data_IF_938204936939
#
_entry.id   IF_938204936939
#
_cell.length_a   1.000
_cell.length_b   1.000
_cell.length_c   1.000
_cell.angle_alpha   90.00
_cell.angle_beta   90.00
_cell.angle_gamma   90.00
#
_symmetry.space_group_name_H-M   'P 1'
#
loop_
_entity.id
_entity.type
_entity.pdbx_description
1 polymer ?
#
# COMPACT_ATOMS: atom_id res chain seq x y z
N UNK A 1 -15.88 -42.11 23.69
CA UNK A 1 -14.92 -40.64 23.71
C UNK A 1 -14.47 -40.27 23.14
N UNK A 2 -13.45 -41.31 22.50
CA UNK A 2 -12.10 -40.58 21.45
C UNK A 2 -12.72 -40.09 20.50
N UNK A 3 -13.91 -40.55 19.53
CA UNK A 3 -14.16 -39.84 18.02
C UNK A 3 -15.10 -38.61 18.61
N UNK A 4 -15.20 -38.24 19.39
CA UNK A 4 -15.85 -36.78 19.92
C UNK A 4 -14.33 -35.71 20.31
N UNK A 5 -13.44 -36.29 20.76
CA UNK A 5 -12.42 -35.45 20.45
C UNK A 5 -11.32 -34.86 18.94
N UNK A 6 -11.33 -36.38 18.55
CA UNK A 6 -11.66 -35.77 17.03
C UNK A 6 -11.91 -34.83 16.14
N UNK A 7 -13.07 -34.94 16.15
CA UNK A 7 -13.89 -33.94 15.34
C UNK A 7 -13.66 -32.73 16.22
N UNK A 8 -13.90 -32.23 17.54
CA UNK A 8 -13.25 -31.02 17.93
C UNK A 8 -11.80 -30.07 17.77
N UNK A 9 -10.79 -31.63 17.79
CA UNK A 9 -9.45 -30.71 16.91
C UNK A 9 -9.59 -30.57 15.51
N UNK A 10 -10.15 -30.99 14.83
CA UNK A 10 -10.58 -30.63 13.30
C UNK A 10 -11.13 -29.66 13.13
N UNK A 11 -11.89 -29.24 13.94
CA UNK A 11 -12.91 -28.13 13.90
C UNK A 11 -12.09 -26.60 14.20
N UNK A 12 -11.06 -27.12 15.35
CA UNK A 12 -10.13 -26.26 16.19
C UNK A 12 -9.02 -25.46 14.91
N UNK A 13 -8.80 -26.79 14.38
CA UNK A 13 -7.45 -26.59 13.25
C UNK A 13 -8.38 -25.67 12.08
N UNK A 14 -9.55 -25.86 11.67
CA UNK A 14 -10.40 -25.18 10.63
C UNK A 14 -10.40 -23.79 10.83
N UNK A 15 -10.60 -23.45 12.12
CA UNK A 15 -10.86 -22.38 12.42
C UNK A 15 -9.55 -21.54 12.57
N UNK A 16 -8.61 -22.06 13.29
CA UNK A 16 -7.00 -21.66 12.86
C UNK A 16 -6.72 -21.28 11.36
N UNK A 17 -6.69 -22.41 11.41
CA UNK A 17 -6.24 -22.19 9.33
C UNK A 17 -7.09 -20.61 8.73
N UNK A 18 -8.36 -21.01 8.79
CA UNK A 18 -9.19 -20.06 8.23
C UNK A 18 -8.78 -18.81 8.77
N UNK A 19 -8.44 -18.58 10.22
CA UNK A 19 -8.12 -17.10 10.50
C UNK A 19 -7.16 -16.46 9.91
N UNK A 20 -5.47 -18.10 9.80
CA UNK A 20 -4.41 -17.78 9.05
C UNK A 20 -4.33 -17.10 7.43
N UNK A 21 -5.72 -17.74 6.65
CA UNK A 21 -5.48 -16.97 5.61
C UNK A 21 -6.75 -15.75 5.24
N UNK A 22 -7.25 -15.21 6.69
CA UNK A 22 -7.92 -13.87 7.04
C UNK A 22 -6.38 -13.24 7.12
N UNK A 23 -5.80 -13.13 7.88
CA UNK A 23 -4.75 -12.79 8.67
C UNK A 23 -3.73 -12.25 7.51
N UNK A 24 -3.29 -13.46 6.59
CA UNK A 24 -2.39 -12.91 5.21
C UNK A 24 -3.13 -12.28 4.16
N UNK A 25 -4.56 -12.19 4.09
CA UNK A 25 -4.59 -11.51 2.91
C UNK A 25 -5.11 -9.56 3.32
N UNK A 26 -5.14 -9.67 5.14
CA UNK A 26 -5.61 -8.41 5.16
C UNK A 26 -3.83 -7.94 5.17
N UNK A 27 -2.75 -9.18 5.36
CA UNK A 27 -1.58 -8.21 5.54
C UNK A 27 -0.95 -7.47 3.95
N UNK A 28 -1.34 -8.45 3.41
CA UNK A 28 -1.09 -8.16 1.75
C UNK A 28 -1.63 -6.94 1.60
N UNK A 29 -3.12 -6.81 1.68
CA UNK A 29 -3.99 -5.89 1.67
C UNK A 29 -3.45 -4.00 1.72
N UNK A 30 -3.06 -4.41 3.05
CA UNK A 30 -2.62 -3.22 3.89
C UNK A 30 -1.07 -3.10 3.26
N UNK A 31 -0.10 -3.66 2.56
CA UNK A 31 1.41 -3.85 1.94
C UNK A 31 0.78 -3.26 0.55
N UNK A 32 0.23 -3.76 0.07
CA UNK A 32 -0.59 -2.92 -1.72
C UNK A 32 -0.81 -1.28 -1.12
N UNK A 33 -1.72 -1.44 -0.03
CA UNK A 33 -1.91 0.49 0.05
C UNK A 33 -0.66 1.05 0.71
N UNK A 34 0.07 0.37 0.86
CA UNK A 34 1.40 0.63 1.18
C UNK A 34 2.29 1.60 0.03
N UNK A 35 2.44 0.54 -0.91
CA UNK A 35 3.21 0.61 -2.43
C UNK A 35 2.66 1.25 -3.19
N UNK A 36 1.18 0.99 -3.31
CA UNK A 36 0.32 2.04 -4.31
C UNK A 36 0.33 3.47 -3.94
N UNK A 37 0.12 4.14 -2.39
CA UNK A 37 0.63 5.34 -2.09
C UNK A 37 2.10 5.98 -2.38
N UNK A 38 3.15 4.91 -2.11
CA UNK A 38 4.32 5.53 -2.52
C UNK A 38 4.82 5.99 -3.99
N UNK A 39 4.38 4.88 -4.31
CA UNK A 39 4.05 4.73 -5.95
C UNK A 39 3.51 6.23 -6.65
N UNK A 40 2.27 6.76 -5.64
CA UNK A 40 1.80 7.90 -6.21
C UNK A 40 1.92 9.20 -6.04
N UNK A 41 2.84 8.68 -4.89
CA UNK A 41 3.53 10.09 -4.24
C UNK A 41 4.90 10.14 -5.00
N UNK A 42 6.08 9.52 -5.58
CA UNK A 42 6.72 9.75 -6.42
C UNK A 42 6.32 10.15 -7.65
N UNK A 43 5.02 9.71 -7.92
CA UNK A 43 4.67 10.33 -9.79
C UNK A 43 4.44 11.66 -9.26
N UNK A 44 3.64 11.92 -8.27
CA UNK A 44 3.65 13.84 -8.04
C UNK A 44 4.68 14.98 -8.28
N UNK A 45 5.86 13.86 -7.35
CA UNK A 45 6.57 14.45 -7.46
C UNK A 45 7.46 14.71 -8.84
N UNK A 46 7.50 13.79 -9.30
CA UNK A 46 8.17 13.70 -10.92
C UNK A 46 6.87 14.95 -11.90
N UNK A 47 5.63 14.65 -11.74
CA UNK A 47 5.07 16.22 -12.18
C UNK A 47 5.70 17.21 -11.77
N UNK A 48 5.74 17.16 -10.97
CA UNK A 48 6.00 18.83 -10.00
C UNK A 48 7.88 19.37 -10.59
N UNK A 49 8.41 18.17 -10.88
CA UNK A 49 9.89 18.06 -10.98
C UNK A 49 10.15 18.61 -12.51
N UNK A 50 9.27 17.69 -13.78
CA UNK A 50 9.41 17.95 -15.32
C UNK A 50 9.39 19.33 -16.21
N UNK A 51 8.65 20.35 -15.41
CA UNK A 51 8.92 21.80 -15.94
C UNK A 51 10.24 22.34 -15.53
N UNK A 52 11.36 21.42 -14.68
CA UNK A 52 11.89 22.31 -13.79
C UNK A 52 13.28 22.41 -14.74
N UNK A 53 13.96 23.37 -14.77
CA UNK A 53 15.35 23.37 -15.66
C UNK A 53 16.26 22.64 -14.68
N UNK A 54 16.92 21.26 -15.20
CA UNK A 54 17.80 20.41 -15.14
C UNK A 54 18.92 20.20 -14.60
N UNK A 55 19.26 21.72 -14.50
CA UNK A 55 20.29 22.35 -13.47
C UNK A 55 19.90 22.78 -12.19
N UNK A 56 18.88 22.53 -11.81
CA UNK A 56 18.29 23.31 -10.77
C UNK A 56 19.33 21.98 -9.44
N UNK A 57 19.40 22.89 -8.45
CA UNK A 57 19.88 22.17 -7.31
C UNK A 57 18.75 21.77 -6.89
N UNK A 58 18.86 20.46 -6.26
CA UNK A 58 17.74 19.91 -5.29
C UNK A 58 17.97 19.35 -3.99
N UNK A 59 17.44 19.82 -2.94
CA UNK A 59 17.91 19.12 -1.44
C UNK A 59 17.02 18.09 -1.15
N UNK A 60 17.80 16.55 -0.81
CA UNK A 60 17.19 15.29 -0.23
C UNK A 60 17.22 15.63 1.42
N UNK A 61 16.38 15.40 2.28
CA UNK A 61 16.85 15.01 3.45
C UNK A 61 16.68 13.86 3.68
N UNK A 62 18.00 13.72 4.56
CA UNK A 62 18.56 11.74 4.86
C UNK A 62 18.91 11.62 6.26
N UNK A 63 18.15 11.30 7.16
CA UNK A 63 18.89 11.17 8.64
C UNK A 63 19.03 12.30 9.25
N UNK A 64 18.55 13.52 8.81
CA UNK A 64 18.34 14.78 9.16
C UNK A 64 19.76 15.69 8.65
N UNK A 65 19.85 15.06 7.44
CA UNK A 65 21.35 15.46 6.52
C UNK A 65 20.76 16.48 5.27
N UNK A 66 20.80 17.48 4.82
CA UNK A 66 20.42 18.05 3.51
C UNK A 66 21.71 17.70 2.92
N UNK A 67 21.05 16.73 1.84
CA UNK A 67 21.86 16.23 0.94
C UNK A 67 21.46 17.20 -0.70
N UNK A 68 22.81 18.04 -0.77
CA UNK A 68 22.24 18.43 -2.19
C UNK A 68 22.86 17.90 -3.54
N UNK A 69 21.67 17.51 -4.80
CA UNK A 69 21.65 16.85 -5.60
C UNK A 69 21.19 17.81 -7.03
N UNK A 70 21.65 17.25 -8.08
CA UNK A 70 20.57 17.73 -9.55
C UNK A 70 19.55 17.55 -10.05
N UNK A 71 18.27 18.38 -10.82
CA UNK A 71 17.07 17.49 -10.76
C UNK A 71 17.98 16.72 -12.09
N UNK A 72 18.51 16.42 -13.35
CA UNK A 72 19.23 15.56 -14.04
C UNK A 72 19.84 14.53 -13.06
N UNK A 73 20.10 14.34 -11.76
CA UNK A 73 20.29 12.68 -11.40
C UNK A 73 19.21 13.03 -10.27
N UNK A 74 18.07 13.36 -10.26
CA UNK A 74 17.06 13.12 -9.27
C UNK A 74 16.16 12.49 -9.74
N UNK A 75 15.74 12.88 -11.06
CA UNK A 75 14.65 12.39 -12.13
C UNK A 75 14.59 11.29 -12.73
N UNK A 76 15.97 10.67 -12.61
CA UNK A 76 15.87 8.92 -12.92
C UNK A 76 16.26 8.22 -12.24
N UNK A 77 16.56 8.25 -10.98
CA UNK A 77 16.71 7.94 -9.84
C UNK A 77 15.01 7.30 -9.38
N UNK A 78 14.14 8.49 -9.15
CA UNK A 78 12.99 8.39 -8.83
C UNK A 78 12.15 8.15 -10.15
N UNK A 79 12.42 7.88 -11.08
CA UNK A 79 11.68 7.22 -11.96
C UNK A 79 12.18 5.53 -12.17
N UNK A 80 13.14 5.10 -11.83
CA UNK A 80 13.73 3.25 -11.52
C UNK A 80 12.95 2.99 -9.81
N UNK A 81 13.16 4.08 -9.18
CA UNK A 81 12.26 3.63 -8.37
C UNK A 81 10.83 3.19 -8.16
N UNK A 82 9.92 4.26 -8.58
CA UNK A 82 8.91 3.88 -9.48
C UNK A 82 8.52 2.76 -9.88
N UNK A 83 9.22 2.47 -11.01
CA UNK A 83 8.60 1.48 -11.85
C UNK A 83 9.05 -0.12 -11.11
N UNK A 84 10.45 0.39 -9.77
CA UNK A 84 10.49 -0.31 -8.88
C UNK A 84 9.20 -0.95 -8.04
N UNK A 85 8.52 -0.11 -7.57
CA UNK A 85 7.45 -0.20 -6.54
C UNK A 85 6.12 -1.19 -7.66
N UNK A 86 6.49 -0.28 -8.83
CA UNK A 86 4.86 -0.94 -9.34
C UNK A 86 5.26 -2.26 -9.87
N UNK A 87 6.22 -3.23 -9.89
CA UNK A 87 7.01 -4.33 -9.95
C UNK A 87 6.48 -4.83 -8.96
N UNK A 88 6.97 -4.81 -7.46
CA UNK A 88 6.10 -4.93 -6.47
C UNK A 88 5.20 -4.77 -6.16
N UNK A 89 4.28 -4.13 -6.72
CA UNK A 89 2.93 -3.73 -6.40
C UNK A 89 1.98 -4.70 -7.17
N UNK A 90 2.35 -5.17 -8.93
CA UNK A 90 2.03 -6.18 -9.01
C UNK A 90 1.97 -7.76 -8.59
N UNK A 91 3.49 -7.85 -8.21
CA UNK A 91 3.33 -9.10 -7.94
C UNK A 91 2.48 -9.48 -6.77
N UNK A 92 2.39 -8.45 -5.91
CA UNK A 92 1.77 -8.03 -4.55
C UNK A 92 0.32 -8.95 -4.91
N UNK A 93 -0.18 -8.13 -5.72
CA UNK A 93 -1.76 -8.37 -6.40
C UNK A 93 -1.67 -9.51 -7.09
N UNK A 94 -1.20 -10.30 -7.49
CA UNK A 94 -1.09 -11.75 -7.96
C UNK A 94 -0.65 -12.51 -6.84
N UNK A 95 0.27 -12.23 -5.81
CA UNK A 95 0.11 -13.13 -4.78
C UNK A 95 -1.47 -12.78 -4.08
N UNK A 96 -1.88 -11.88 -3.95
CA UNK A 96 -3.47 -11.62 -3.22
C UNK A 96 -4.32 -12.35 -3.79
N UNK A 97 -4.15 -12.21 -4.70
CA UNK A 97 -5.70 -13.06 -5.89
C UNK A 97 -5.37 -14.51 -5.45
N UNK A 98 -4.39 -14.67 -5.88
CA UNK A 98 -3.71 -16.24 -5.83
C UNK A 98 -4.36 -17.16 -4.12
N UNK A 99 -3.91 -16.50 -2.85
CA UNK A 99 -4.13 -16.90 -2.11
C UNK A 99 -5.69 -16.38 -2.05
N UNK A 100 -6.37 -15.47 -1.93
CA UNK A 100 -7.98 -15.36 -2.18
C UNK A 100 -8.13 -16.89 -2.59
N UNK A 101 -8.34 -17.16 -4.23
CA UNK A 101 -8.32 -18.20 -4.93
C UNK A 101 -8.22 -19.63 -3.95
N UNK A 102 -6.90 -19.74 -3.51
CA UNK A 102 -6.86 -20.76 -2.38
C UNK A 102 -7.88 -20.91 -1.28
N UNK A 103 -7.62 -19.49 -0.38
CA UNK A 103 -9.10 -19.74 0.82
C UNK A 103 -10.17 -20.22 0.15
N UNK A 104 -10.85 -19.69 -1.12
CA UNK A 104 -12.32 -20.05 -1.60
C UNK A 104 -12.67 -21.00 -2.14
N UNK A 105 -11.40 -22.00 -2.47
CA UNK A 105 -11.38 -23.71 -2.90
C UNK A 105 -11.25 -24.49 -1.75
N UNK A 106 -10.58 -23.87 -0.63
CA UNK A 106 -10.34 -24.72 0.70
C UNK A 106 -11.38 -24.62 1.66
N UNK A 107 -12.08 -23.40 1.59
CA UNK A 107 -13.39 -23.33 1.80
C UNK A 107 -14.59 -24.26 1.78
N UNK A 108 -14.68 -24.29 0.02
CA UNK A 108 -15.52 -25.06 -0.32
C UNK A 108 -15.62 -26.74 -0.09
N UNK A 109 -13.52 -26.96 -0.32
CA UNK A 109 -13.51 -28.55 0.34
C UNK A 109 -13.85 -28.91 1.39
N UNK A 110 -13.72 -27.92 2.45
CA UNK A 110 -13.89 -28.40 4.25
C UNK A 110 -15.63 -28.21 4.30
N UNK A 111 -16.35 -27.43 3.56
CA UNK A 111 -17.67 -27.04 3.79
C UNK A 111 -17.81 -26.04 5.00
N UNK A 112 -16.83 -25.16 4.74
CA UNK A 112 -16.43 -24.26 6.58
C UNK A 112 -17.93 -23.06 6.01
N UNK A 113 -18.75 -23.12 7.32
CA UNK A 113 -19.98 -22.54 7.57
C UNK A 113 -18.92 -21.35 8.21
N UNK A 114 -19.23 -20.40 7.49
CA UNK A 114 -18.72 -18.87 8.29
C UNK A 114 -19.70 -18.23 9.23
N UNK A 115 -19.27 -18.66 10.13
CA UNK A 115 -20.72 -18.33 11.64
C UNK A 115 -20.39 -16.90 11.83
N UNK A 116 -21.01 -16.04 11.11
CA UNK A 116 -20.76 -14.72 10.54
C UNK A 116 -20.84 -13.68 11.74
N UNK A 117 -19.88 -13.53 12.78
CA UNK A 117 -19.84 -12.25 13.77
C UNK A 117 -19.16 -10.92 12.36
N UNK A 118 -20.27 -10.41 12.33
CA UNK A 118 -20.18 -9.13 11.39
C UNK A 118 -18.99 -8.31 11.66
N UNK A 119 -18.47 -8.30 11.09
CA UNK A 119 -17.19 -7.13 10.91
C UNK A 119 -17.27 -6.93 9.12
N UNK A 120 -17.88 -6.04 8.57
CA UNK A 120 -17.54 -4.91 7.48
C UNK A 120 -16.21 -4.84 7.46
N UNK A 121 -15.40 -5.65 6.69
CA UNK A 121 -14.57 -4.78 5.55
C UNK A 121 -14.88 -4.15 4.56
N UNK A 122 -15.77 -2.85 4.44
CA UNK A 122 -15.79 -2.44 3.53
C UNK A 122 -14.72 -2.23 2.87
N UNK A 123 -15.76 -2.61 1.16
CA UNK A 123 -14.56 -2.14 0.03
C UNK A 123 -13.29 -1.37 -0.41
N UNK A 124 -12.17 -1.48 0.35
CA UNK A 124 -10.97 -0.71 -0.62
C UNK A 124 -11.68 -0.79 -1.92
N UNK A 125 -11.73 0.84 -2.33
CA UNK A 125 -12.31 0.76 -3.91
C UNK A 125 -11.39 0.21 -5.07
N UNK A 126 -11.03 -0.91 -5.37
CA UNK A 126 -10.98 -0.87 -7.16
C UNK A 126 -11.81 -0.40 -7.85
N UNK A 127 -12.03 1.26 -8.02
CA UNK A 127 -12.68 1.42 -8.93
C UNK A 127 -11.56 2.65 -9.63
N UNK A 128 -11.10 2.41 -10.90
CA UNK A 128 -10.96 2.92 -11.78
C UNK A 128 -12.00 3.70 -12.45
N UNK A 129 -12.25 4.95 -11.88
CA UNK A 129 -12.73 6.41 -13.00
C UNK A 129 -13.03 7.98 -12.19
N UNK A 130 -12.41 8.27 -11.47
CA UNK A 130 -12.52 9.99 -10.93
C UNK A 130 -11.74 10.79 -11.91
N UNK A 131 -11.78 10.78 -12.72
CA UNK A 131 -12.31 12.14 -13.07
C UNK A 131 -13.18 13.21 -12.47
N UNK A 132 -12.48 14.45 -12.44
CA UNK A 132 -13.44 15.12 -11.19
C UNK A 132 -13.86 14.65 -9.65
N UNK A 133 -12.98 15.31 -8.39
CA UNK A 133 -13.29 16.06 -7.97
C UNK A 133 -12.12 16.90 -7.08
N UNK A 134 -11.54 17.86 -7.64
CA UNK A 134 -11.11 19.27 -7.43
C UNK A 134 -12.10 19.48 -5.75
N UNK A 135 -11.56 19.12 -4.70
CA UNK A 135 -11.56 19.84 -3.72
C UNK A 135 -10.70 20.51 -2.95
N UNK A 136 -10.24 21.32 -3.73
CA UNK A 136 -9.91 22.87 -3.09
C UNK A 136 -10.40 23.06 -1.75
N UNK A 137 -10.45 22.98 -0.18
CA UNK A 137 -10.34 23.67 0.76
C UNK A 137 -10.04 23.61 1.79
N UNK A 138 -9.53 24.80 2.37
CA UNK A 138 -8.31 25.50 2.78
C UNK A 138 -7.91 25.07 4.60
N UNK A 139 -6.62 25.56 4.72
CA UNK A 139 -5.49 25.88 6.27
C UNK A 139 -6.06 25.25 7.32
N UNK A 140 -5.66 24.41 7.95
CA UNK A 140 -5.26 23.66 8.75
C UNK A 140 -3.53 23.95 9.08
N UNK A 141 -2.92 25.17 9.56
CA UNK A 141 -2.10 25.31 10.48
C UNK A 141 -2.41 24.46 11.88
N UNK A 142 -1.69 23.30 12.12
CA UNK A 142 -0.90 22.69 13.40
C UNK A 142 -0.13 21.73 13.40
N UNK A 143 0.76 21.20 14.00
CA UNK A 143 1.68 20.74 14.55
C UNK A 143 1.23 19.42 15.51
N UNK A 144 2.04 18.91 15.27
CA UNK A 144 2.42 17.53 16.22
C UNK A 144 2.77 16.03 15.57
N UNK A 145 4.29 16.08 15.45
CA UNK A 145 4.62 14.29 15.27
C UNK A 145 3.85 13.74 14.88
N UNK A 146 3.95 12.83 13.43
CA UNK A 146 4.74 11.63 13.34
C UNK A 146 4.76 11.28 11.80
N UNK A 147 5.81 10.74 11.12
CA UNK A 147 5.69 9.86 10.35
C UNK A 147 5.76 9.91 8.71
N UNK A 148 6.76 10.12 8.18
CA UNK A 148 6.87 9.71 7.18
C UNK A 148 7.66 11.05 5.96
N UNK A 149 8.83 10.87 6.02
CA UNK A 149 10.00 12.08 5.11
C UNK A 149 9.34 11.77 3.49
N UNK A 150 8.91 12.31 2.66
CA UNK A 150 9.18 12.47 1.49
C UNK A 150 8.93 14.19 1.16
N UNK A 151 9.31 15.36 1.94
CA UNK A 151 9.27 16.61 1.62
C UNK A 151 10.38 17.05 0.91
N UNK A 152 10.63 16.90 -0.85
CA UNK A 152 11.38 17.74 -1.11
C UNK A 152 10.72 19.24 -0.85
N UNK A 153 11.58 20.31 -0.25
CA UNK A 153 11.30 21.40 -0.46
C UNK A 153 12.03 21.88 -1.53
N UNK A 154 11.53 22.30 -2.12
CA UNK A 154 11.79 22.99 -3.68
C UNK A 154 11.99 24.65 -3.49
N UNK A 155 12.75 25.06 -2.90
CA UNK A 155 12.52 26.65 -2.42
C UNK A 155 12.28 27.35 -3.69
N UNK A 156 10.68 28.17 -3.70
CA UNK A 156 10.90 28.90 -4.80
C UNK A 156 11.33 30.46 -4.06
N UNK A 157 12.84 30.70 -4.54
CA UNK A 157 13.47 32.16 -4.62
C UNK A 157 13.71 33.31 -5.49
N UNK A 158 12.75 34.10 -5.75
CA UNK A 158 13.30 34.58 -6.52
C UNK A 158 14.51 35.12 -6.08
#
# INVERSE_FOLDING_TARGET
MAAQRLSAQKSNQLQNDYQNYKNLLQNLAERIGSIEQETEEHKLVLETLEPLAEDRKCFRMINGVLVERTVKEVVPALKTNSEGLKKVLDELMVQYTSKQVEMEKWKKKNKIQIVQHSHLIKRACIQKNASKCIDVHPDRTHRGNDVSHVVWFIRVGT
#
